data_IF_187228972267
#
_entry.id   IF_187228972267
#
_cell.length_a   1.000
_cell.length_b   1.000
_cell.length_c   1.000
_cell.angle_alpha   90.00
_cell.angle_beta   90.00
_cell.angle_gamma   90.00
#
_symmetry.space_group_name_H-M   'P 1'
#
loop_
_entity.id
_entity.type
_entity.pdbx_description
1 polymer ?
#
# COMPACT_ATOMS: atom_id res chain seq x y z
N UNK A 1 -15.65 3.30 13.40
CA UNK A 1 -14.58 3.43 14.07
C UNK A 1 -13.39 2.79 13.25
N UNK A 2 -13.54 1.55 13.11
CA UNK A 2 -12.61 0.84 12.92
C UNK A 2 -12.15 1.01 10.97
N UNK A 3 -13.58 1.81 10.61
CA UNK A 3 -13.36 1.25 8.84
C UNK A 3 -13.10 2.67 8.53
N UNK A 4 -12.65 3.99 9.27
CA UNK A 4 -12.16 5.14 8.88
C UNK A 4 -10.71 4.90 9.27
N UNK A 5 -10.49 4.36 10.50
CA UNK A 5 -9.20 4.37 10.50
C UNK A 5 -8.18 3.73 9.80
N UNK A 6 -8.54 2.28 9.46
CA UNK A 6 -7.51 1.44 8.31
C UNK A 6 -7.89 2.21 6.79
N UNK A 7 -8.66 2.76 6.80
CA UNK A 7 -8.52 3.96 5.48
C UNK A 7 -7.67 4.87 5.51
N UNK A 8 -7.54 5.41 6.81
CA UNK A 8 -6.45 6.39 6.96
C UNK A 8 -4.76 5.94 7.03
N UNK A 9 -4.86 4.75 7.24
CA UNK A 9 -3.72 4.19 7.55
C UNK A 9 -3.26 3.60 5.91
N UNK A 10 -4.44 3.28 5.04
CA UNK A 10 -3.95 2.66 3.89
C UNK A 10 -3.48 4.09 2.69
N UNK A 11 -4.20 5.39 3.03
CA UNK A 11 -3.64 6.51 2.58
C UNK A 11 -2.37 6.96 2.67
N UNK A 12 -1.96 6.71 4.08
CA UNK A 12 -0.67 6.68 4.57
C UNK A 12 0.14 6.05 4.21
N UNK A 13 0.00 4.70 4.32
CA UNK A 13 1.02 3.57 3.79
C UNK A 13 1.30 3.99 2.41
N UNK A 14 0.61 4.18 1.35
CA UNK A 14 0.25 4.66 -0.05
C UNK A 14 1.47 5.85 -0.69
N UNK A 15 1.15 6.93 0.40
CA UNK A 15 1.85 7.97 -0.03
C UNK A 15 3.45 7.88 0.94
N UNK A 16 3.57 7.29 1.70
CA UNK A 16 5.35 6.31 2.27
C UNK A 16 5.44 5.69 0.54
N UNK A 17 4.95 5.20 0.64
CA UNK A 17 5.37 4.26 -0.75
C UNK A 17 5.68 5.20 -2.05
N UNK A 18 5.00 5.98 -2.33
CA UNK A 18 5.19 6.99 -3.40
C UNK A 18 6.27 7.14 -2.92
N UNK A 19 6.46 8.45 -2.10
CA UNK A 19 8.17 9.00 -1.43
C UNK A 19 8.95 8.18 -1.76
N UNK A 20 8.94 6.81 -0.91
CA UNK A 20 9.97 5.70 -1.53
C UNK A 20 10.43 5.72 -2.49
N UNK A 21 9.17 5.31 -3.68
CA UNK A 21 9.77 5.41 -4.94
C UNK A 21 10.74 6.44 -5.56
N UNK A 22 9.95 7.84 -5.86
CA UNK A 22 10.79 9.25 -5.77
C UNK A 22 11.93 9.50 -5.14
N UNK A 23 12.26 9.08 -3.70
CA UNK A 23 13.62 9.24 -3.40
C UNK A 23 14.68 7.93 -4.15
N UNK A 24 14.13 6.61 -4.44
CA UNK A 24 14.98 5.54 -5.15
C UNK A 24 15.14 6.37 -6.57
N UNK A 25 14.40 6.92 -7.12
CA UNK A 25 14.67 7.53 -8.41
C UNK A 25 15.88 8.36 -8.40
N UNK A 26 15.34 9.72 -7.58
CA UNK A 26 16.66 10.47 -7.22
C UNK A 26 18.30 10.05 -6.85
N UNK A 27 18.11 9.28 -6.46
CA UNK A 27 19.43 8.17 -5.48
C UNK A 27 19.74 7.57 -6.40
N UNK A 28 19.34 7.26 -7.66
CA UNK A 28 19.23 6.15 -8.78
C UNK A 28 19.31 4.93 -7.98
N UNK A 29 18.81 4.52 -6.99
CA UNK A 29 18.67 2.95 -6.20
C UNK A 29 17.95 2.27 -6.43
N UNK A 30 18.56 1.22 -7.15
CA UNK A 30 17.49 0.14 -7.57
C UNK A 30 16.95 -0.75 -6.37
N UNK A 31 17.38 -1.40 -5.30
CA UNK A 31 17.60 -1.51 -4.21
C UNK A 31 15.61 -0.60 -3.50
N UNK A 32 16.32 0.37 -3.25
CA UNK A 32 15.01 1.41 -3.14
C UNK A 32 14.09 1.55 -3.76
N UNK A 33 13.75 1.70 -5.26
CA UNK A 33 13.20 1.31 -6.40
C UNK A 33 12.23 0.38 -5.73
N UNK A 34 12.86 -1.09 -6.43
CA UNK A 34 12.35 -2.24 -6.17
C UNK A 34 11.45 -2.37 -4.91
N UNK A 35 11.92 -1.63 -3.40
CA UNK A 35 10.98 -1.54 -2.27
C UNK A 35 10.03 -1.12 -2.59
N UNK A 36 10.28 0.53 -2.66
CA UNK A 36 9.15 1.05 -3.12
C UNK A 36 7.87 0.32 -4.14
N UNK A 37 7.70 -0.20 -4.99
CA UNK A 37 7.05 -1.05 -5.96
C UNK A 37 6.73 -2.43 -5.18
N UNK A 38 7.49 -3.06 -4.59
CA UNK A 38 6.83 -3.63 -3.82
C UNK A 38 6.30 -3.56 -2.51
N UNK A 39 5.75 -2.36 -2.32
CA UNK A 39 5.18 -1.71 -1.19
C UNK A 39 4.25 -1.25 -1.89
N UNK A 40 4.16 -0.70 -3.29
CA UNK A 40 2.81 -0.28 -3.79
C UNK A 40 1.56 -1.75 -4.27
N UNK A 41 2.39 -3.15 -4.49
CA UNK A 41 1.67 -4.23 -4.66
C UNK A 41 1.02 -4.72 -3.19
N UNK A 42 1.80 -4.64 -2.34
CA UNK A 42 1.44 -5.24 -0.55
C UNK A 42 0.33 -4.07 -0.67
N UNK A 43 -0.01 -2.72 -0.77
CA UNK A 43 -1.05 -2.15 -0.48
C UNK A 43 -2.01 -2.62 -1.23
N UNK A 44 -2.09 -3.04 -2.49
CA UNK A 44 -3.22 -3.22 -3.49
C UNK A 44 -3.92 -4.78 -3.05
N UNK A 45 -2.65 -5.32 -2.91
CA UNK A 45 -3.49 -6.97 -2.17
C UNK A 45 -3.89 -6.48 -1.10
N UNK A 46 -3.39 -6.21 -0.11
CA UNK A 46 -4.06 -5.48 1.11
C UNK A 46 -5.46 -5.32 1.02
N UNK A 47 -5.84 -4.66 0.26
CA UNK A 47 -6.96 -3.45 -0.44
C UNK A 47 -8.00 -4.52 -0.71
N UNK A 48 -7.57 -5.31 -1.74
CA UNK A 48 -7.90 -6.85 -2.39
C UNK A 48 -8.61 -7.46 -0.77
N UNK A 49 -7.96 -7.71 -0.01
CA UNK A 49 -8.21 -8.99 0.80
C UNK A 49 -9.37 -8.37 1.25
N UNK A 50 -9.34 -6.78 1.87
CA UNK A 50 -10.22 -6.10 2.79
C UNK A 50 -11.39 -5.86 1.89
N UNK A 51 -11.52 -5.59 1.15
CA UNK A 51 -12.88 -6.38 0.25
C UNK A 51 -13.64 -7.00 0.06
N UNK A 52 -12.89 -8.22 -0.47
CA UNK A 52 -13.22 -9.67 -0.53
C UNK A 52 -14.13 -9.74 1.16
N UNK A 53 -12.98 -9.50 1.74
CA UNK A 53 -13.85 -10.50 3.12
C UNK A 53 -14.88 -9.23 3.61
N UNK A 54 -15.10 -8.28 3.18
CA UNK A 54 -16.58 -7.40 3.24
C UNK A 54 -17.46 -7.95 2.21
N UNK A 55 -17.46 -8.68 1.11
CA UNK A 55 -18.52 -8.80 0.23
C UNK A 55 -18.61 -10.56 -0.22
N UNK A 56 -18.11 -11.13 1.18
CA UNK A 56 -17.94 -12.53 1.48
C UNK A 56 -19.49 -12.89 1.94
N UNK A 57 -20.38 -14.08 1.06
CA UNK A 57 -22.12 -13.93 1.68
C UNK A 57 -21.87 -15.14 2.56
N UNK A 58 -21.26 -15.98 2.82
CA UNK A 58 -20.57 -17.14 4.00
C UNK A 58 -20.51 -16.49 5.26
N UNK A 59 -19.80 -15.25 5.82
CA UNK A 59 -19.28 -14.63 6.97
C UNK A 59 -20.28 -14.32 7.97
#
# INVERSE_FOLDING_TARGET
>A
MSNIVLKIIFIISFLVALLGIFAGFILSDFIILSVGVLAIVASVLSFLELRKNRYNPFH
#
